data_IF_859825499240
#
_entry.id   IF_859825499240
#
_cell.length_a   1.000
_cell.length_b   1.000
_cell.length_c   1.000
_cell.angle_alpha   90.00
_cell.angle_beta   90.00
_cell.angle_gamma   90.00
#
_symmetry.space_group_name_H-M   'P 1'
#
loop_
_entity.id
_entity.type
_entity.pdbx_description
1 polymer ?
#
# COMPACT_ATOMS: atom_id res chain seq x y z
N UNK A 1 31.46 -10.91 -7.62
CA UNK A 1 31.81 -11.15 -9.27
C UNK A 1 30.64 -10.25 -9.71
N UNK A 2 31.11 -9.27 -10.95
CA UNK A 2 30.11 -8.71 -11.69
C UNK A 2 29.69 -9.86 -13.31
N UNK A 3 28.46 -10.19 -13.40
CA UNK A 3 28.14 -10.83 -14.07
C UNK A 3 28.35 -10.12 -15.68
N UNK A 4 28.89 -11.05 -17.15
CA UNK A 4 28.33 -10.47 -18.53
C UNK A 4 27.87 -10.25 -18.67
N UNK A 5 27.61 -9.50 -19.90
CA UNK A 5 26.09 -9.08 -20.26
C UNK A 5 25.86 -9.25 -21.41
N UNK A 6 24.81 -10.36 -21.76
CA UNK A 6 24.35 -10.71 -23.31
C UNK A 6 23.81 -10.16 -23.93
N UNK A 7 24.15 -9.62 -25.07
CA UNK A 7 23.40 -8.80 -25.88
C UNK A 7 22.52 -9.33 -26.90
N UNK A 8 21.16 -9.76 -27.37
CA UNK A 8 20.55 -10.73 -28.03
C UNK A 8 20.00 -8.95 -29.25
N UNK A 9 19.67 -9.55 -30.57
CA UNK A 9 19.39 -9.03 -31.25
C UNK A 9 17.98 -9.71 -31.68
N UNK A 10 16.47 -9.10 -31.52
CA UNK A 10 15.74 -10.07 -31.85
C UNK A 10 14.82 -9.12 -32.65
N UNK A 11 14.07 -9.88 -33.47
CA UNK A 11 12.70 -9.06 -34.25
C UNK A 11 11.89 -8.17 -33.40
N UNK A 12 11.14 -7.67 -34.19
CA UNK A 12 10.17 -7.03 -33.46
C UNK A 12 9.18 -8.25 -33.13
N UNK A 13 8.64 -8.95 -33.91
CA UNK A 13 7.60 -10.15 -33.67
C UNK A 13 7.82 -11.30 -32.02
N UNK A 14 9.43 -11.33 -31.84
CA UNK A 14 9.96 -11.92 -30.80
C UNK A 14 10.30 -11.15 -29.62
N UNK A 15 10.22 -9.49 -30.10
CA UNK A 15 10.66 -8.62 -28.21
C UNK A 15 8.70 -8.66 -27.87
N UNK A 16 8.02 -8.83 -28.72
CA UNK A 16 6.79 -8.55 -28.32
C UNK A 16 6.20 -10.15 -28.16
N UNK A 17 6.59 -11.86 -28.02
CA UNK A 17 6.48 -12.77 -27.29
C UNK A 17 7.44 -12.88 -26.14
N UNK A 18 8.61 -12.10 -26.04
CA UNK A 18 9.61 -12.50 -25.02
C UNK A 18 8.77 -12.66 -23.29
N UNK A 19 9.34 -13.93 -23.12
CA UNK A 19 8.73 -14.61 -21.45
C UNK A 19 10.39 -14.21 -21.17
N UNK A 20 10.63 -14.02 -19.54
CA UNK A 20 11.72 -14.34 -18.78
C UNK A 20 11.90 -16.11 -18.67
N UNK A 21 13.14 -16.31 -19.15
CA UNK A 21 13.50 -17.67 -18.91
C UNK A 21 13.45 -18.54 -19.91
N UNK A 22 12.87 -17.58 -21.28
CA UNK A 22 12.38 -18.56 -22.66
C UNK A 22 14.30 -18.04 -23.35
N UNK A 23 14.60 -19.21 -24.19
CA UNK A 23 15.83 -19.97 -24.65
C UNK A 23 15.44 -18.73 -25.78
N UNK A 24 16.46 -17.82 -25.71
CA UNK A 24 16.52 -16.58 -27.21
C UNK A 24 18.21 -17.20 -27.49
N UNK A 25 19.05 -18.39 -27.74
CA UNK A 25 19.73 -18.98 -28.23
C UNK A 25 21.24 -18.41 -28.00
N UNK A 26 21.88 -18.23 -28.86
CA UNK A 26 23.06 -17.55 -28.78
C UNK A 26 23.33 -15.95 -28.51
N UNK A 27 24.27 -15.54 -28.11
CA UNK A 27 23.90 -13.67 -27.81
C UNK A 27 24.99 -13.29 -28.79
N UNK A 28 24.82 -12.53 -29.62
CA UNK A 28 25.36 -11.99 -31.02
C UNK A 28 26.67 -10.78 -30.19
N UNK A 29 26.93 -10.65 -28.83
CA UNK A 29 27.38 -10.21 -28.09
C UNK A 29 27.64 -10.65 -26.46
N UNK A 30 28.61 -10.56 -26.10
CA UNK A 30 28.84 -10.38 -24.85
C UNK A 30 29.82 -9.27 -24.10
N UNK A 31 29.12 -8.12 -23.50
CA UNK A 31 29.61 -7.60 -23.16
C UNK A 31 29.98 -6.90 -21.44
N UNK A 32 31.49 -7.16 -21.45
CA UNK A 32 32.10 -6.46 -19.72
C UNK A 32 31.51 -5.78 -19.70
N UNK A 33 30.69 -5.78 -18.00
CA UNK A 33 30.26 -4.74 -17.42
C UNK A 33 31.30 -3.25 -17.16
N UNK A 34 31.29 -2.08 -17.39
CA UNK A 34 32.28 -1.03 -17.41
C UNK A 34 32.20 -0.55 -16.16
N UNK A 35 31.44 -0.53 -15.33
CA UNK A 35 31.26 0.05 -13.83
C UNK A 35 29.80 -0.86 -13.00
N UNK A 36 30.10 -1.31 -12.20
CA UNK A 36 28.80 -1.46 -11.39
C UNK A 36 28.04 -0.66 -10.83
N UNK A 37 26.88 -0.55 -12.06
CA UNK A 37 25.84 0.95 -11.39
C UNK A 37 25.80 0.53 -9.86
N UNK A 38 26.91 1.22 -9.48
CA UNK A 38 26.35 1.10 -7.75
C UNK A 38 24.89 2.47 -8.18
N UNK A 39 23.57 1.70 -7.65
CA UNK A 39 22.22 2.49 -7.69
C UNK A 39 22.80 3.47 -6.59
N UNK A 40 22.78 4.67 -7.09
CA UNK A 40 23.07 5.74 -6.27
C UNK A 40 21.98 6.09 -5.03
N UNK A 41 22.02 5.22 -4.41
CA UNK A 41 20.24 5.48 -3.70
C UNK A 41 21.06 7.04 -3.13
N UNK A 42 19.19 7.61 -3.47
CA UNK A 42 19.38 8.82 -2.99
C UNK A 42 20.17 9.37 -2.14
N UNK A 43 20.37 10.97 -1.98
CA UNK A 43 20.61 11.75 -0.57
C UNK A 43 19.95 11.02 0.81
N UNK A 44 19.02 10.22 0.94
CA UNK A 44 17.99 10.04 1.67
C UNK A 44 18.67 8.79 2.01
N UNK A 45 19.33 8.06 1.66
CA UNK A 45 20.55 6.39 1.81
C UNK A 45 20.61 6.93 3.60
N UNK A 46 21.75 8.32 3.64
CA UNK A 46 22.69 8.24 4.94
C UNK A 46 21.51 8.85 5.79
N UNK A 47 20.65 8.66 5.93
CA UNK A 47 19.69 9.29 7.11
C UNK A 47 20.34 8.71 8.45
N UNK A 48 21.31 9.13 9.37
CA UNK A 48 21.09 8.17 10.67
C UNK A 48 20.17 7.82 11.38
N UNK A 49 19.99 6.49 11.33
CA UNK A 49 18.55 5.98 12.20
C UNK A 49 19.07 6.45 13.64
N UNK A 50 17.45 7.41 13.89
CA UNK A 50 18.26 8.34 15.42
C UNK A 50 18.39 6.44 16.39
N UNK A 51 19.88 7.14 16.93
CA UNK A 51 19.99 6.46 18.10
C UNK A 51 18.76 6.41 18.73
N UNK A 52 18.24 5.00 19.33
CA UNK A 52 17.61 4.94 20.41
C UNK A 52 18.44 5.31 22.04
N UNK A 53 18.94 6.96 22.05
CA UNK A 53 19.40 7.37 23.12
C UNK A 53 19.09 8.28 23.78
N UNK A 54 18.33 7.92 25.05
CA UNK A 54 17.85 8.39 25.94
C UNK A 54 17.83 10.50 26.26
N UNK A 55 16.42 10.97 25.97
CA UNK A 55 16.73 12.44 25.83
C UNK A 55 16.83 12.65 27.51
N UNK A 56 17.18 14.09 28.01
CA UNK A 56 16.74 14.21 29.13
C UNK A 56 15.45 14.57 29.39
N UNK A 57 15.03 14.52 30.95
CA UNK A 57 14.01 15.09 31.53
C UNK A 57 14.28 16.53 30.75
N UNK A 58 13.10 16.97 29.76
CA UNK A 58 12.56 18.31 29.41
C UNK A 58 11.29 18.51 30.11
N UNK A 59 11.12 19.59 30.96
CA UNK A 59 9.37 19.82 31.20
C UNK A 59 9.64 21.03 30.26
N UNK A 60 8.19 20.94 29.55
CA UNK A 60 7.53 21.88 28.35
C UNK A 60 7.11 21.53 27.04
N UNK A 61 6.19 21.11 26.88
CA UNK A 61 4.61 21.40 26.43
C UNK A 61 3.95 20.28 26.70
N UNK A 62 3.37 20.81 28.19
CA UNK A 62 1.87 20.26 28.34
C UNK A 62 1.07 20.27 27.69
N UNK A 63 0.67 19.21 27.39
CA UNK A 63 -1.15 18.85 26.78
C UNK A 63 -1.54 19.58 26.20
N UNK A 64 -3.15 19.47 26.12
CA UNK A 64 -4.37 19.98 25.15
C UNK A 64 -4.06 19.75 23.68
N UNK A 65 -4.74 18.69 22.99
CA UNK A 65 -5.91 18.15 23.02
C UNK A 65 -6.01 16.76 22.71
N UNK A 66 -6.47 16.05 22.63
CA UNK A 66 -7.16 14.74 21.60
C UNK A 66 -8.30 15.46 21.19
N UNK A 67 -7.88 15.79 19.72
CA UNK A 67 -8.58 16.41 18.70
C UNK A 67 -9.91 15.51 19.20
N UNK A 68 -11.11 15.89 19.72
CA UNK A 68 -12.50 15.44 19.77
C UNK A 68 -12.54 14.78 18.40
N UNK A 69 -13.29 12.90 18.17
CA UNK A 69 -12.93 12.41 17.04
C UNK A 69 -14.24 12.38 16.91
N UNK A 70 -14.52 13.60 16.31
CA UNK A 70 -15.85 14.61 15.57
C UNK A 70 -16.04 13.56 14.75
N UNK A 71 -17.19 12.44 15.06
CA UNK A 71 -17.58 11.45 14.23
C UNK A 71 -16.85 10.30 13.54
N UNK A 72 -16.37 9.74 14.57
CA UNK A 72 -16.29 8.44 14.45
C UNK A 72 -17.06 7.52 13.75
N UNK A 73 -16.99 7.19 12.30
CA UNK A 73 -17.67 6.35 11.64
C UNK A 73 -17.44 4.90 12.28
N UNK A 74 -18.52 4.34 12.67
CA UNK A 74 -18.60 2.95 13.18
C UNK A 74 -18.46 1.88 11.91
N UNK A 75 -18.05 0.77 12.27
CA UNK A 75 -18.48 -0.24 11.58
C UNK A 75 -19.25 -0.97 10.85
N UNK A 76 -20.61 -0.48 11.84
CA UNK A 76 -21.90 -1.09 11.83
C UNK A 76 -22.75 0.37 11.33
N UNK A 77 -22.26 1.31 11.17
CA UNK A 77 -22.78 2.82 10.28
C UNK A 77 -22.06 2.62 8.88
N UNK A 78 -20.86 2.18 8.68
CA UNK A 78 -20.17 2.05 7.66
C UNK A 78 -21.23 0.43 6.58
N UNK A 79 -21.35 -0.74 7.18
CA UNK A 79 -21.95 -1.40 7.37
C UNK A 79 -23.28 -1.23 6.28
N UNK A 80 -24.03 -0.67 6.95
CA UNK A 80 -25.53 0.18 6.87
C UNK A 80 -25.38 0.72 5.26
N UNK A 81 -24.37 1.35 5.44
CA UNK A 81 -24.71 2.42 4.19
C UNK A 81 -23.81 1.36 2.78
N UNK A 82 -23.28 0.40 2.96
CA UNK A 82 -22.81 -0.14 1.87
C UNK A 82 -23.95 -1.23 1.67
N UNK A 83 -24.70 -2.04 2.55
CA UNK A 83 -25.90 -2.38 1.82
C UNK A 83 -26.90 -2.01 1.32
N UNK A 84 -27.05 -0.46 2.05
CA UNK A 84 -27.67 0.70 1.04
C UNK A 84 -27.24 0.93 -0.08
N UNK A 85 -26.11 0.12 -0.77
CA UNK A 85 -25.47 0.57 -2.00
C UNK A 85 -24.63 1.37 -2.62
N UNK A 86 -24.29 2.11 -1.23
CA UNK A 86 -23.45 3.20 -1.52
C UNK A 86 -21.81 2.79 -1.43
N UNK A 87 -21.23 3.33 -2.91
CA UNK A 87 -19.74 3.18 -3.10
C UNK A 87 -19.08 3.74 -1.68
N UNK A 88 -17.85 3.16 -1.38
CA UNK A 88 -16.56 3.94 -0.58
C UNK A 88 -16.80 5.51 -0.54
N UNK A 89 -16.22 5.87 -1.58
CA UNK A 89 -16.29 6.99 -1.82
C UNK A 89 -17.30 7.85 -1.77
N UNK A 90 -18.45 7.97 -2.17
CA UNK A 90 -19.84 8.04 -1.63
C UNK A 90 -20.01 8.22 -0.39
N UNK A 91 -19.69 7.30 0.84
CA UNK A 91 -19.69 6.97 2.30
C UNK A 91 -18.42 7.82 2.57
N UNK A 92 -17.24 8.33 1.78
CA UNK A 92 -16.15 9.09 2.68
C UNK A 92 -16.91 10.60 2.52
N UNK A 93 -17.67 10.89 1.10
CA UNK A 93 -18.35 12.44 0.70
C UNK A 93 -18.99 11.84 2.03
N UNK A 94 -20.55 11.45 2.24
CA UNK A 94 -21.40 11.77 2.85
C UNK A 94 -20.61 11.85 4.58
N UNK A 95 -20.19 11.31 4.81
CA UNK A 95 -19.00 11.87 6.47
C UNK A 95 -18.01 12.93 6.46
N UNK A 96 -18.02 13.12 5.55
CA UNK A 96 -16.83 14.38 5.31
C UNK A 96 -15.81 13.65 5.64
N UNK A 97 -15.61 12.51 5.50
CA UNK A 97 -14.10 11.89 5.64
C UNK A 97 -13.15 11.35 4.50
N UNK A 98 -11.90 11.84 4.80
CA UNK A 98 -11.12 11.94 3.58
C UNK A 98 -11.49 10.05 3.01
N UNK A 99 -11.19 9.77 1.71
CA UNK A 99 -11.19 8.56 1.36
C UNK A 99 -10.14 7.45 1.66
N UNK A 100 -9.07 8.39 1.93
CA UNK A 100 -8.06 7.28 2.56
C UNK A 100 -8.16 6.87 3.98
N UNK A 101 -8.96 8.09 4.54
CA UNK A 101 -8.65 7.50 6.21
C UNK A 101 -10.10 6.85 6.11
N UNK A 102 -11.07 6.59 5.55
CA UNK A 102 -12.19 5.72 5.26
C UNK A 102 -11.69 4.44 5.39
N UNK A 103 -10.60 3.99 4.24
CA UNK A 103 -9.68 2.92 3.56
C UNK A 103 -8.86 2.19 5.12
N UNK A 104 -8.30 3.49 5.76
CA UNK A 104 -7.46 3.14 6.93
C UNK A 104 -8.81 2.16 8.15
N UNK A 105 -9.70 2.82 8.27
CA UNK A 105 -10.86 2.49 8.87
C UNK A 105 -11.52 1.11 8.45
N UNK A 106 -11.66 0.93 7.24
CA UNK A 106 -12.08 -0.54 6.20
C UNK A 106 -10.69 -1.67 6.75
N UNK A 107 -9.79 -1.45 6.70
CA UNK A 107 -8.23 -1.94 6.94
C UNK A 107 -8.44 -2.08 8.84
N UNK A 108 -8.55 -1.27 9.35
CA UNK A 108 -8.62 -1.83 11.04
C UNK A 108 -9.76 -2.51 11.14
N UNK A 109 -10.98 -2.87 10.63
CA UNK A 109 -11.83 -3.48 10.59
C UNK A 109 -11.56 -5.11 10.33
N UNK A 110 -10.75 -5.24 9.05
CA UNK A 110 -10.55 -6.41 8.73
C UNK A 110 -11.40 -6.44 7.39
N UNK A 111 -11.82 -5.43 7.06
CA UNK A 111 -13.03 -5.57 5.21
C UNK A 111 -12.39 -5.22 4.41
N UNK A 112 -10.96 -5.10 4.27
CA UNK A 112 -9.88 -4.67 3.08
C UNK A 112 -10.01 -5.60 1.89
N UNK A 113 -10.77 -6.82 2.34
CA UNK A 113 -10.74 -8.36 1.48
C UNK A 113 -12.54 -7.94 1.04
N UNK A 114 -12.77 -7.68 -0.58
CA UNK A 114 -14.23 -7.65 -0.77
C UNK A 114 -14.90 -8.90 -0.38
N UNK A 115 -14.30 -10.16 -0.02
CA UNK A 115 -15.24 -11.66 0.49
C UNK A 115 -15.54 -11.26 1.97
N UNK A 116 -14.47 -10.67 2.44
CA UNK A 116 -15.02 -10.13 3.89
C UNK A 116 -15.88 -9.11 4.36
N UNK A 117 -15.89 -8.09 2.94
CA UNK A 117 -17.28 -7.43 3.17
C UNK A 117 -18.43 -7.58 2.95
N UNK A 118 -18.31 -8.36 1.62
CA UNK A 118 -19.55 -9.52 1.25
C UNK A 118 -19.88 -10.38 2.60
N UNK A 119 -19.34 -10.50 2.89
CA UNK A 119 -19.86 -11.49 4.19
C UNK A 119 -20.39 -10.59 5.85
N UNK A 120 -20.00 -9.66 6.23
CA UNK A 120 -20.36 -8.80 6.54
C UNK A 120 -21.68 -8.08 6.79
N UNK A 121 -21.46 -7.55 5.00
CA UNK A 121 -22.95 -6.97 4.98
C UNK A 121 -24.46 -8.05 4.82
N UNK A 122 -23.42 -9.02 4.62
CA UNK A 122 -24.71 -10.41 4.48
C UNK A 122 -25.33 -10.71 6.00
N UNK A 123 -24.44 -10.40 7.12
CA UNK A 123 -24.60 -11.12 8.11
C UNK A 123 -25.66 -9.86 8.82
N UNK A 124 -25.20 -8.44 8.62
CA UNK A 124 -26.41 -7.34 8.60
C UNK A 124 -27.76 -7.33 8.28
N UNK A 125 -27.78 -8.08 7.07
CA UNK A 125 -29.09 -8.34 5.84
C UNK A 125 -29.91 -9.10 6.55
N UNK A 126 -28.87 -9.78 7.10
CA UNK A 126 -30.02 -11.28 7.65
C UNK A 126 -30.43 -10.64 9.27
N UNK A 127 -30.31 -9.33 9.64
CA UNK A 127 -30.22 -8.90 10.90
C UNK A 127 -29.96 -9.45 12.24
N UNK A 128 -28.33 -10.09 12.15
CA UNK A 128 -27.52 -10.39 12.84
C UNK A 128 -26.35 -9.57 13.00
N UNK A 129 -26.79 -8.52 13.65
CA UNK A 129 -25.89 -7.28 14.20
C UNK A 129 -25.58 -7.94 15.49
N UNK A 130 -24.25 -7.96 15.69
CA UNK A 130 -23.17 -7.99 16.95
C UNK A 130 -23.21 -6.81 17.25
N UNK A 131 -23.34 -6.29 18.13
CA UNK A 131 -23.26 -5.43 19.16
C UNK A 131 -21.82 -4.78 19.55
#
# INVERSE_FOLDING_TARGET
MISDIKVYQLTPEQVANYVPGMNLGNPVRIDKPKSMVRIHEGPYANRPKPKSESQPDKPGLGSLRGRPQQNKLTKAMYLRMRVEGMNRVQIAERQGVAYSTLCGYVRKWGLSNRIHESMAMSKIKKGEAEE
#
